data_IF_416436608060
#
_entry.id   IF_416436608060
#
_cell.length_a   1.000
_cell.length_b   1.000
_cell.length_c   1.000
_cell.angle_alpha   90.00
_cell.angle_beta   90.00
_cell.angle_gamma   90.00
#
_symmetry.space_group_name_H-M   'P 1'
#
loop_
_entity.id
_entity.type
_entity.pdbx_description
1 polymer ?
#
# COMPACT_ATOMS: atom_id res chain seq x y z
N UNK A 1 -15.17 18.08 -16.52
CA UNK A 1 -14.51 17.94 -15.21
C UNK A 1 -14.38 18.61 -14.37
N UNK A 2 -14.95 18.72 -12.97
CA UNK A 2 -14.25 19.30 -12.36
C UNK A 2 -12.92 18.56 -11.32
N UNK A 3 -12.03 19.44 -10.73
CA UNK A 3 -10.96 18.69 -10.15
C UNK A 3 -11.31 17.39 -9.20
N UNK A 4 -12.33 18.16 -8.26
CA UNK A 4 -12.75 17.17 -7.15
C UNK A 4 -13.68 15.91 -7.74
N UNK A 5 -14.36 15.96 -9.05
CA UNK A 5 -14.63 14.49 -9.48
C UNK A 5 -14.03 14.04 -10.17
N UNK A 6 -12.80 14.34 -10.65
CA UNK A 6 -11.46 13.44 -11.22
C UNK A 6 -10.57 12.69 -10.27
N UNK A 7 -10.60 13.47 -8.74
CA UNK A 7 -10.27 12.99 -7.55
C UNK A 7 -11.19 11.56 -6.83
N UNK A 8 -12.23 11.91 -7.02
CA UNK A 8 -13.14 10.78 -6.52
C UNK A 8 -13.40 9.63 -7.53
N UNK A 9 -13.17 10.21 -8.93
CA UNK A 9 -13.13 8.71 -10.05
C UNK A 9 -11.74 8.21 -9.06
N UNK A 10 -10.62 8.77 -9.22
CA UNK A 10 -9.45 7.83 -9.15
C UNK A 10 -9.43 7.00 -8.11
N UNK A 11 -10.19 7.40 -6.67
CA UNK A 11 -10.06 6.87 -4.99
C UNK A 11 -10.95 5.53 -5.92
N UNK A 12 -11.94 5.79 -6.38
CA UNK A 12 -13.39 5.11 -6.53
C UNK A 12 -12.36 3.85 -7.55
N UNK A 13 -11.84 3.92 -9.03
CA UNK A 13 -10.69 2.63 -9.44
C UNK A 13 -9.82 2.18 -8.92
N UNK A 14 -9.11 3.01 -7.83
CA UNK A 14 -7.96 2.39 -7.24
C UNK A 14 -9.08 1.30 -6.55
N UNK A 15 -9.68 1.09 -5.62
CA UNK A 15 -10.18 0.68 -4.34
C UNK A 15 -11.03 -0.64 -5.48
N UNK A 16 -11.46 -0.46 -6.48
CA UNK A 16 -12.42 -0.97 -7.41
C UNK A 16 -11.01 -2.16 -7.84
N UNK A 17 -9.85 -1.69 -8.35
CA UNK A 17 -8.91 -2.36 -8.85
C UNK A 17 -8.40 -3.74 -7.85
N UNK A 18 -7.95 -3.29 -6.17
CA UNK A 18 -7.47 -4.33 -5.57
C UNK A 18 -8.74 -4.92 -5.05
N UNK A 19 -10.00 -4.59 -5.20
CA UNK A 19 -11.60 -6.02 -4.97
C UNK A 19 -11.12 -6.84 -6.07
N UNK A 20 -10.27 -7.11 -6.96
CA UNK A 20 -10.62 -8.22 -7.93
C UNK A 20 -10.03 -8.91 -7.86
N UNK A 21 -10.52 -10.78 -8.46
CA UNK A 21 -10.54 -11.78 -8.38
C UNK A 21 -8.95 -11.77 -8.78
N UNK A 22 -8.52 -11.12 -10.32
CA UNK A 22 -7.53 -11.22 -10.87
C UNK A 22 -6.21 -10.83 -10.42
N UNK A 23 -6.41 -9.51 -9.47
CA UNK A 23 -5.72 -8.98 -8.72
C UNK A 23 -4.89 -9.92 -7.86
N UNK A 24 -5.91 -10.36 -6.86
CA UNK A 24 -5.67 -11.50 -6.02
C UNK A 24 -5.05 -12.95 -6.35
N UNK A 25 -5.83 -13.16 -7.41
CA UNK A 25 -4.96 -14.66 -7.86
C UNK A 25 -3.49 -14.43 -8.66
N UNK A 26 -2.68 -13.02 -8.71
CA UNK A 26 -1.65 -12.27 -9.51
C UNK A 26 -0.92 -11.88 -8.07
N UNK A 27 -1.32 -11.69 -7.07
CA UNK A 27 -0.38 -10.93 -6.17
C UNK A 27 -0.95 -11.43 -4.66
N UNK A 28 -1.58 -12.40 -4.25
CA UNK A 28 -2.27 -12.67 -3.17
C UNK A 28 -3.37 -11.99 -2.66
N UNK A 29 -3.19 -11.76 -0.92
CA UNK A 29 -3.75 -11.35 0.22
C UNK A 29 -3.30 -10.84 0.85
N UNK A 30 -1.71 -10.24 0.00
CA UNK A 30 -0.62 -8.93 0.30
C UNK A 30 -0.34 -8.55 -0.44
N UNK A 31 -0.91 -6.95 -0.70
CA UNK A 31 -0.82 -6.48 -2.29
C UNK A 31 0.49 -5.40 -2.32
N UNK A 32 1.32 -5.75 -1.02
CA UNK A 32 2.60 -4.98 -0.81
C UNK A 32 3.90 -5.33 -1.18
N UNK A 33 4.88 -5.14 -1.85
CA UNK A 33 6.35 -5.67 -1.89
C UNK A 33 6.46 -5.78 -0.43
N UNK A 34 7.24 -6.99 -0.24
CA UNK A 34 7.53 -7.84 1.01
C UNK A 34 6.77 -8.34 1.67
N UNK A 35 5.85 -7.49 1.51
CA UNK A 35 4.38 -8.73 2.50
C UNK A 35 4.96 -8.30 3.67
N UNK A 36 3.95 -9.34 4.82
CA UNK A 36 3.54 -9.15 6.31
C UNK A 36 5.52 -9.54 6.69
N UNK A 37 6.23 -9.75 6.36
CA UNK A 37 8.23 -9.37 6.68
C UNK A 37 8.16 -8.18 6.92
N UNK A 38 7.81 -7.28 5.47
CA UNK A 38 7.90 -5.93 5.12
C UNK A 38 7.73 -5.26 6.37
N UNK A 39 5.80 -5.35 6.61
CA UNK A 39 4.89 -4.96 7.35
C UNK A 39 5.31 -5.22 8.66
N UNK A 40 6.21 -6.39 9.72
CA UNK A 40 6.90 -6.69 10.99
C UNK A 40 8.18 -5.75 10.73
N UNK A 41 9.20 -5.59 9.89
CA UNK A 41 10.32 -4.94 9.89
C UNK A 41 9.00 -3.21 9.99
N UNK A 42 8.47 -2.77 9.23
CA UNK A 42 7.83 -1.73 9.47
C UNK A 42 7.59 -1.18 10.71
N UNK A 43 6.63 -2.09 11.91
CA UNK A 43 6.58 -1.90 12.78
C UNK A 43 7.53 -1.78 14.25
N UNK A 44 9.02 -2.76 13.82
CA UNK A 44 9.87 -2.52 14.44
C UNK A 44 10.65 -1.34 14.30
N UNK A 45 10.90 -0.67 13.30
CA UNK A 45 11.35 0.51 12.56
C UNK A 45 10.56 1.58 13.30
N UNK A 46 9.42 1.09 13.75
CA UNK A 46 8.38 2.75 14.46
C UNK A 46 8.37 2.10 15.67
N UNK A 47 9.28 0.71 16.12
CA UNK A 47 9.28 0.87 17.59
C UNK A 47 7.62 0.22 18.27
N UNK A 48 6.67 -0.31 17.51
CA UNK A 48 5.59 -1.00 17.93
C UNK A 48 5.85 -1.30 19.11
N UNK A 49 4.82 -1.12 20.21
CA UNK A 49 4.60 -2.33 21.49
C UNK A 49 3.25 -2.25 21.94
N UNK A 50 3.32 -3.47 22.94
CA UNK A 50 1.61 -3.73 23.65
C UNK A 50 0.65 -1.83 23.89
N UNK A 51 -0.52 -1.96 23.75
CA UNK A 51 -1.15 -1.23 24.05
C UNK A 51 -1.18 0.04 23.03
N UNK A 52 -0.17 0.20 22.17
CA UNK A 52 -0.17 1.56 21.17
C UNK A 52 -1.31 1.39 20.58
N UNK A 53 -1.74 2.27 20.12
CA UNK A 53 -2.99 2.64 19.00
C UNK A 53 -2.60 2.94 18.07
N UNK A 54 -2.91 1.86 17.11
CA UNK A 54 -2.10 2.14 15.68
C UNK A 54 -3.60 2.53 14.64
N UNK A 55 -3.20 3.41 13.84
CA UNK A 55 -4.01 3.67 12.53
C UNK A 55 -3.39 3.11 11.37
N UNK A 56 -4.14 2.33 10.70
CA UNK A 56 -3.87 1.83 9.38
C UNK A 56 -4.48 2.47 8.39
N UNK A 57 -3.92 3.46 7.60
CA UNK A 57 -4.68 4.43 6.45
C UNK A 57 -4.50 3.42 5.01
N UNK A 58 -5.39 3.23 4.26
CA UNK A 58 -5.88 2.23 3.39
C UNK A 58 -5.45 1.01 3.31
N UNK A 59 -6.12 0.50 4.55
CA UNK A 59 -5.53 -0.99 5.12
C UNK A 59 -6.02 -1.86 4.29
N UNK A 60 -6.43 -1.81 3.21
CA UNK A 60 -7.58 -2.74 2.49
C UNK A 60 -7.67 -3.58 2.92
N UNK A 61 -7.72 -5.48 2.84
CA UNK A 61 -8.37 -6.43 3.26
C UNK A 61 -7.97 -6.47 5.12
N UNK A 62 -7.14 -5.52 5.32
CA UNK A 62 -6.57 -5.98 6.64
C UNK A 62 -5.23 -7.00 7.08
N UNK A 63 -4.60 -7.37 5.98
CA UNK A 63 -3.40 -8.03 6.49
C UNK A 63 -2.80 -7.96 6.97
N UNK A 64 -2.32 -6.26 7.22
CA UNK A 64 -1.25 -5.96 7.61
C UNK A 64 -1.73 -5.54 9.42
N UNK A 65 -2.61 -4.74 9.30
CA UNK A 65 -3.56 -4.55 10.63
C UNK A 65 -3.39 -5.85 11.58
N UNK A 66 -4.43 -6.99 11.00
CA UNK A 66 -3.67 -8.01 11.80
C UNK A 66 -3.02 -8.95 12.51
N UNK A 67 -1.75 -8.91 11.44
CA UNK A 67 -0.27 -8.79 11.52
C UNK A 67 0.18 -8.31 12.05
N UNK A 68 0.24 -7.07 12.64
CA UNK A 68 0.69 -5.79 13.55
C UNK A 68 -0.32 -5.89 15.20
N UNK A 69 -1.48 -6.43 14.91
CA UNK A 69 -2.19 -6.62 16.21
C UNK A 69 -1.85 -7.97 16.97
N UNK A 70 -1.57 -9.10 16.23
CA UNK A 70 -0.93 -10.49 16.61
C UNK A 70 0.59 -10.16 16.85
N UNK A 71 1.89 -9.51 16.48
CA UNK A 71 2.79 -9.47 16.33
C UNK A 71 3.32 -8.38 17.51
N UNK A 72 2.37 -7.74 17.65
CA UNK A 72 2.97 -6.06 18.69
C UNK A 72 2.12 -6.29 19.25
N UNK A 73 0.84 -7.03 19.86
CA UNK A 73 0.03 -6.83 20.93
C UNK A 73 -0.41 -5.53 20.86
N UNK A 74 -0.90 -4.52 19.52
CA UNK A 74 -1.45 -3.26 19.91
C UNK A 74 -2.53 -3.32 19.57
N UNK A 75 -3.22 -2.49 19.66
CA UNK A 75 -4.97 -1.82 18.90
C UNK A 75 -4.82 -1.28 18.09
N UNK A 76 -5.04 -1.62 16.59
CA UNK A 76 -4.99 -1.37 15.44
C UNK A 76 -6.53 -0.78 14.95
N UNK A 77 -6.41 0.33 14.76
CA UNK A 77 -7.96 0.62 13.79
C UNK A 77 -7.37 0.56 11.96
N UNK A 78 -7.82 0.02 11.40
CA UNK A 78 -7.91 0.07 9.85
C UNK A 78 -9.18 1.01 9.16
N UNK A 79 -8.62 1.86 8.47
CA UNK A 79 -9.06 2.77 7.96
C UNK A 79 -9.27 2.28 6.25
N UNK A 80 -9.72 2.10 5.18
CA UNK A 80 -10.14 1.80 4.02
C UNK A 80 -11.39 2.76 3.48
N UNK A 81 -10.96 3.22 1.81
CA UNK A 81 -12.20 3.99 1.14
C UNK A 81 -13.39 2.97 0.78
N UNK A 82 -12.94 1.75 0.34
CA UNK A 82 -13.65 0.45 0.08
C UNK A 82 -14.46 -0.33 0.96
N UNK A 83 -15.82 -0.01 0.95
CA UNK A 83 -16.31 -0.82 2.10
C UNK A 83 -16.42 -2.32 1.86
N UNK A 84 -16.38 -2.83 0.95
CA UNK A 84 -15.96 -4.18 0.47
C UNK A 84 -14.97 -5.00 1.21
N UNK A 85 -13.53 -3.56 1.17
CA UNK A 85 -12.25 -4.04 2.02
C UNK A 85 -12.37 -4.28 3.12
N UNK A 86 -13.25 -3.28 4.06
CA UNK A 86 -13.45 -2.76 5.58
C UNK A 86 -14.30 -4.31 5.74
N UNK A 87 -15.16 -4.71 5.45
CA UNK A 87 -16.01 -5.91 5.56
C UNK A 87 -15.00 -7.25 5.39
N UNK A 88 -13.93 -7.60 4.72
CA UNK A 88 -13.03 -8.26 4.06
C UNK A 88 -12.10 -8.61 5.48
N UNK A 89 -11.73 -7.11 6.05
CA UNK A 89 -10.72 -6.90 6.99
C UNK A 89 -11.40 -7.13 8.61
N UNK A 90 -12.60 -6.98 8.64
CA UNK A 90 -13.35 -7.57 9.70
C UNK A 90 -13.57 -8.99 10.10
N UNK A 91 -13.52 -9.70 9.08
CA UNK A 91 -13.89 -11.53 8.51
C UNK A 91 -12.23 -11.84 8.82
N UNK A 92 -11.49 -11.24 8.68
CA UNK A 92 -10.01 -11.50 8.23
C UNK A 92 -9.72 -11.65 9.71
N UNK A 93 -9.88 -10.67 10.33
CA UNK A 93 -9.63 -10.57 12.16
C UNK A 93 -10.25 -11.36 12.85
N UNK A 94 -11.37 -11.73 12.72
CA UNK A 94 -12.33 -12.53 13.52
C UNK A 94 -11.55 -14.50 12.97
N UNK A 95 -11.26 -14.60 11.65
CA UNK A 95 -10.98 -15.94 11.48
C UNK A 95 -9.54 -15.92 12.22
N UNK A 96 -8.70 -15.00 12.02
CA UNK A 96 -7.00 -14.86 12.98
C UNK A 96 -7.28 -14.84 14.90
N UNK A 97 -8.62 -14.53 14.92
CA UNK A 97 -8.44 -14.61 16.51
C UNK A 97 -8.20 -12.91 17.11
N UNK A 98 -7.96 -11.59 16.44
CA UNK A 98 -7.71 -10.84 16.85
C UNK A 98 -8.67 -9.75 16.88
N UNK A 99 -9.72 -10.12 16.23
CA UNK A 99 -10.50 -8.89 16.57
C UNK A 99 -10.88 -8.01 17.84
N UNK A 100 -10.41 -8.49 19.00
CA UNK A 100 -10.33 -7.65 20.38
C UNK A 100 -9.66 -6.75 20.47
N UNK A 101 -8.33 -6.84 19.39
CA UNK A 101 -7.13 -5.78 19.35
C UNK A 101 -7.42 -4.90 17.81
N UNK A 102 -8.65 -5.28 16.72
CA UNK A 102 -8.80 -4.36 16.03
C UNK A 102 -10.08 -3.89 15.17
N UNK A 103 -10.19 -2.90 15.18
CA UNK A 103 -11.15 -2.39 14.38
C UNK A 103 -10.98 -1.87 13.24
N UNK A 104 -12.29 -1.91 12.16
CA UNK A 104 -11.80 -1.14 10.81
C UNK A 104 -13.19 -0.55 10.68
N UNK A 105 -12.92 0.68 9.94
CA UNK A 105 -14.01 1.35 9.59
C UNK A 105 -13.76 2.38 8.01
N UNK A 106 -15.09 2.73 6.96
CA UNK A 106 -15.14 2.91 5.73
C UNK A 106 -14.59 4.99 6.41
N UNK A 107 -13.47 5.33 5.67
CA UNK A 107 -13.02 6.50 5.27
C UNK A 107 -12.11 7.05 3.99
N UNK A 108 -12.09 8.20 4.29
CA UNK A 108 -10.79 8.66 3.04
C UNK A 108 -9.85 9.52 4.03
N UNK A 109 -8.63 8.86 3.67
CA UNK A 109 -7.25 9.24 3.50
C UNK A 109 -7.21 11.01 3.87
N UNK A 110 -7.60 11.60 3.07
CA UNK A 110 -7.77 13.18 2.71
C UNK A 110 -8.33 13.63 3.94
N UNK A 111 -9.49 13.38 4.92
CA UNK A 111 -10.45 13.75 5.63
C UNK A 111 -10.31 12.52 6.57
N UNK A 112 -9.81 12.00 7.71
CA UNK A 112 -9.90 11.20 8.74
C UNK A 112 -10.83 11.28 9.61
N UNK A 113 -11.49 10.56 10.05
CA UNK A 113 -12.95 10.49 11.01
C UNK A 113 -12.46 10.49 12.09
N UNK A 114 -11.44 10.70 12.94
CA UNK A 114 -10.77 10.61 13.88
C UNK A 114 -10.20 12.11 14.72
N UNK A 115 -10.52 12.83 15.89
CA UNK A 115 -9.96 13.55 16.93
C UNK A 115 -8.72 13.70 16.79
N UNK A 116 -7.91 14.78 16.98
CA UNK A 116 -6.77 15.48 17.03
C UNK A 116 -5.51 14.05 18.10
N UNK A 117 -4.27 13.62 17.79
CA UNK A 117 -3.64 12.87 18.84
C UNK A 117 -4.16 12.18 19.35
N UNK A 118 -4.98 10.78 19.01
CA UNK A 118 -5.76 9.49 19.33
C UNK A 118 -4.70 8.90 18.50
N UNK A 119 -3.87 8.60 18.18
CA UNK A 119 -3.21 7.55 17.87
C UNK A 119 -1.53 7.32 18.18
N UNK A 120 -0.79 6.78 18.54
CA UNK A 120 0.37 6.75 19.11
C UNK A 120 1.43 6.34 18.11
N UNK A 121 0.58 5.62 16.77
CA UNK A 121 1.46 5.51 15.52
C UNK A 121 0.29 5.86 14.47
N UNK A 122 0.75 5.84 13.02
CA UNK A 122 -0.01 5.58 11.65
C UNK A 122 0.73 4.71 11.22
N UNK A 123 0.47 4.05 10.22
CA UNK A 123 1.13 3.51 9.07
C UNK A 123 0.30 3.82 7.84
N UNK A 124 0.88 3.53 6.87
CA UNK A 124 0.09 3.30 5.49
C UNK A 124 1.32 2.51 4.64
N UNK A 125 0.48 1.17 3.99
CA UNK A 125 1.37 0.58 3.36
C UNK A 125 0.87 0.34 1.90
N UNK A 126 1.82 0.72 1.00
CA UNK A 126 1.31 0.86 -0.84
C UNK A 126 0.16 1.53 -1.29
N UNK A 127 -0.06 2.59 -0.73
CA UNK A 127 -1.03 3.04 -1.18
C UNK A 127 -1.00 4.92 -0.99
N UNK A 128 -0.17 5.51 0.12
CA UNK A 128 0.17 7.01 -0.35
C UNK A 128 0.35 7.60 -1.67
N UNK A 129 0.93 6.69 -2.48
CA UNK A 129 1.55 6.79 -4.19
C UNK A 129 -0.10 7.13 -4.56
N UNK A 130 -1.00 6.66 -4.25
CA UNK A 130 -2.25 6.75 -4.48
C UNK A 130 -3.52 7.97 -4.60
N UNK A 131 -2.70 8.43 -3.26
CA UNK A 131 -4.10 9.30 -2.90
C UNK A 131 -3.48 10.66 -4.01
N UNK A 132 -4.98 11.26 -4.36
CA UNK A 132 -4.88 12.35 -4.76
C UNK A 132 -4.04 13.92 -4.33
N UNK A 133 -4.53 14.10 -3.34
CA UNK A 133 -3.95 15.08 -2.04
C UNK A 133 -3.32 14.65 -1.40
N UNK A 134 -2.12 13.92 -1.07
CA UNK A 134 -0.79 13.79 -0.56
C UNK A 134 -0.51 14.79 0.66
N UNK A 135 -0.76 15.97 0.51
CA UNK A 135 -0.33 16.85 1.33
C UNK A 135 -1.93 17.07 2.19
N UNK A 136 -3.05 17.32 2.16
CA UNK A 136 -4.00 17.06 2.62
C UNK A 136 -4.08 15.76 3.84
N UNK A 137 -3.52 14.48 2.90
CA UNK A 137 -3.75 12.91 3.94
C UNK A 137 -2.03 13.24 4.40
N UNK A 138 -1.38 13.58 4.17
CA UNK A 138 0.29 13.60 5.25
C UNK A 138 -0.48 15.05 6.25
N UNK A 139 -1.08 15.99 6.27
CA UNK A 139 -1.64 16.67 7.12
C UNK A 139 -2.39 16.10 8.25
N UNK A 140 -3.59 15.47 7.41
CA UNK A 140 -4.22 14.50 8.31
C UNK A 140 -3.70 13.54 9.18
N UNK A 141 -2.58 12.38 8.10
CA UNK A 141 -2.29 11.83 9.48
C UNK A 141 -1.09 12.15 10.22
N UNK A 142 -0.62 13.40 9.85
CA UNK A 142 0.15 14.43 11.22
C UNK A 142 -1.30 14.51 12.26
N UNK A 143 -2.39 15.03 11.59
CA UNK A 143 -2.78 15.54 12.62
C UNK A 143 -3.13 14.55 14.01
N UNK A 144 -3.51 13.36 13.78
CA UNK A 144 -4.41 12.10 14.28
C UNK A 144 -3.55 11.43 14.96
N UNK A 145 -2.08 12.13 14.75
CA UNK A 145 -0.74 11.60 15.99
C UNK A 145 -0.57 12.36 16.90
N UNK A 146 -0.47 11.77 17.94
CA UNK A 146 0.05 12.02 19.14
C UNK A 146 1.25 13.11 19.09
N UNK A 147 1.55 13.98 19.75
CA UNK A 147 2.75 14.48 19.90
C UNK A 147 3.78 13.31 20.35
N UNK A 148 5.06 13.23 19.75
CA UNK A 148 6.13 12.60 19.89
C UNK A 148 5.59 11.25 18.87
N UNK A 149 4.07 10.83 18.49
CA UNK A 149 3.91 9.65 18.06
C UNK A 149 4.48 9.12 16.51
N UNK A 150 4.17 8.32 15.79
CA UNK A 150 5.23 7.63 15.04
C UNK A 150 4.94 7.45 13.60
N UNK A 151 5.18 7.94 12.67
CA UNK A 151 4.74 7.50 11.31
C UNK A 151 5.13 6.15 10.74
N UNK A 152 4.85 5.28 10.26
CA UNK A 152 5.37 4.10 9.28
C UNK A 152 4.95 4.07 7.72
N UNK A 153 5.47 4.39 6.88
CA UNK A 153 5.59 4.51 5.15
C UNK A 153 6.08 3.28 4.40
N UNK A 154 5.30 2.51 4.11
CA UNK A 154 5.99 1.55 3.15
C UNK A 154 5.47 2.38 1.38
N UNK A 155 6.18 2.54 0.53
CA UNK A 155 5.48 2.95 -0.85
C UNK A 155 6.38 2.95 -1.86
N UNK A 156 5.79 2.45 -3.41
CA UNK A 156 6.39 2.85 -4.73
C UNK A 156 7.03 4.11 -4.79
N UNK A 157 8.16 4.60 -4.89
CA UNK A 157 9.11 5.26 -5.62
C UNK A 157 9.30 4.95 -7.34
N UNK A 158 9.27 6.64 -7.91
CA UNK A 158 9.79 7.04 -9.24
C UNK A 158 10.61 8.26 -9.67
N UNK A 159 12.22 7.61 -9.61
CA UNK A 159 12.83 8.93 -9.81
C UNK A 159 13.01 9.19 -11.44
N UNK A 160 12.55 10.44 -11.62
CA UNK A 160 12.57 10.61 -13.50
C UNK A 160 10.80 10.36 -13.73
N UNK A 161 11.25 10.07 -15.05
CA UNK A 161 10.00 10.42 -16.13
C UNK A 161 9.89 8.58 -16.30
N UNK A 162 8.87 7.90 -16.34
CA UNK A 162 8.35 6.72 -16.84
C UNK A 162 8.21 7.14 -18.24
N UNK A 163 8.59 5.47 -19.16
CA UNK A 163 8.66 5.49 -20.41
C UNK A 163 7.04 5.08 -20.94
N UNK A 164 6.70 5.66 -21.78
CA UNK A 164 5.71 6.06 -22.30
C UNK A 164 4.63 4.59 -22.44
N UNK A 165 5.89 3.58 -22.92
CA UNK A 165 4.88 2.39 -22.97
C UNK A 165 4.48 1.48 -21.53
N UNK A 166 4.51 2.26 -20.70
CA UNK A 166 4.37 2.12 -18.69
C UNK A 166 3.37 2.78 -18.64
N UNK A 167 2.95 3.67 -18.97
CA UNK A 167 1.85 4.73 -19.24
C UNK A 167 0.40 3.82 -19.47
N UNK A 168 0.27 3.20 -20.43
CA UNK A 168 -0.50 2.42 -21.34
C UNK A 168 -0.96 1.08 -19.94
N UNK A 169 -0.02 0.97 -19.24
CA UNK A 169 -0.74 0.32 -18.05
C UNK A 169 -0.86 0.71 -16.90
N UNK A 170 -0.97 2.15 -16.80
CA UNK A 170 -1.15 3.03 -15.67
C UNK A 170 -2.67 2.31 -14.77
N UNK A 171 -3.60 2.07 -15.70
CA UNK A 171 -4.70 1.70 -15.42
C UNK A 171 -4.02 0.32 -14.39
N UNK A 172 -2.97 -0.30 -14.53
CA UNK A 172 -2.42 -1.73 -13.88
C UNK A 172 -1.62 -1.51 -12.75
N UNK A 173 -0.95 -0.05 -12.88
CA UNK A 173 -0.16 0.72 -11.75
C UNK A 173 -0.67 2.03 -11.41
N UNK A 174 -1.86 1.83 -10.82
CA UNK A 174 -2.26 3.10 -10.32
C UNK A 174 -0.88 3.70 -9.44
N UNK A 175 -0.46 3.01 -8.79
CA UNK A 175 0.79 2.94 -7.83
C UNK A 175 1.49 3.71 -8.21
N UNK A 176 1.69 3.79 -9.62
CA UNK A 176 3.04 4.21 -10.43
C UNK A 176 2.75 5.65 -10.82
N UNK A 177 1.68 5.72 -11.05
CA UNK A 177 1.37 7.33 -11.57
C UNK A 177 1.00 8.41 -11.13
N UNK A 178 1.19 7.92 -9.23
CA UNK A 178 1.36 9.55 -8.36
C UNK A 178 2.46 8.54 -7.46
N UNK A 179 3.16 8.17 -8.24
CA UNK A 179 4.37 7.69 -7.48
C UNK A 179 5.30 8.78 -7.18
N UNK A 180 6.03 9.43 -6.17
CA UNK A 180 6.86 10.72 -6.06
C UNK A 180 8.53 9.97 -5.82
N UNK A 181 9.64 10.54 -5.88
CA UNK A 181 10.51 10.18 -5.07
C UNK A 181 10.56 10.02 -3.38
N UNK A 182 11.79 9.42 -3.14
CA UNK A 182 11.66 9.14 -1.58
C UNK A 182 11.58 10.43 -0.66
N UNK A 183 12.26 11.59 -1.54
CA UNK A 183 12.67 12.99 -0.96
C UNK A 183 11.97 13.73 -1.08
N UNK A 184 10.63 13.42 -1.88
CA UNK A 184 9.48 14.45 -2.31
C UNK A 184 8.67 13.67 -1.14
N UNK A 185 8.24 12.29 -0.79
CA UNK A 185 7.02 12.02 0.45
C UNK A 185 8.02 12.74 1.02
N UNK A 186 9.44 12.80 1.94
CA UNK A 186 9.41 12.85 3.27
C UNK A 186 9.55 14.87 3.07
N UNK A 187 9.64 15.47 2.06
CA UNK A 187 8.97 16.64 2.46
C UNK A 187 7.59 17.09 2.21
N UNK A 188 6.90 16.33 1.70
CA UNK A 188 5.56 16.28 2.07
C UNK A 188 5.49 15.73 3.19
N UNK A 189 5.13 15.08 3.92
CA UNK A 189 5.38 14.79 5.43
C UNK A 189 5.71 15.89 6.29
N UNK A 190 7.13 16.41 6.09
CA UNK A 190 7.90 17.44 6.81
C UNK A 190 6.89 18.52 6.63
N UNK A 191 6.64 19.15 5.85
CA UNK A 191 5.39 20.16 5.68
C UNK A 191 4.13 20.01 6.65
N UNK A 192 4.05 18.73 7.14
CA UNK A 192 2.67 18.54 7.54
C UNK A 192 3.07 18.52 9.14
N UNK A 193 4.32 18.93 9.59
CA UNK A 193 5.01 18.83 11.18
C UNK A 193 5.41 17.21 10.97
N UNK A 194 6.04 16.43 10.43
CA UNK A 194 6.88 15.03 10.59
C UNK A 194 7.90 15.64 10.51
N UNK A 195 8.87 15.05 11.30
CA UNK A 195 10.66 15.29 11.69
C UNK A 195 11.54 13.72 11.92
N UNK A 196 12.71 13.66 12.33
CA UNK A 196 13.66 12.55 12.57
C UNK A 196 13.58 11.41 11.60
N UNK A 197 13.41 11.83 9.83
CA UNK A 197 13.47 11.00 8.90
C UNK A 197 14.15 9.84 8.91
N UNK A 198 13.87 8.66 8.97
CA UNK A 198 14.61 7.44 8.02
C UNK A 198 14.00 7.36 6.82
N UNK A 199 15.12 6.94 5.88
CA UNK A 199 14.67 6.29 4.68
C UNK A 199 15.31 5.26 4.47
N UNK A 200 14.58 3.68 4.07
CA UNK A 200 15.15 2.62 3.43
C UNK A 200 15.11 2.37 2.42
N UNK A 201 15.61 1.67 1.48
CA UNK A 201 15.58 1.29 0.32
C UNK A 201 14.99 0.31 0.18
N UNK A 202 13.63 -0.46 0.03
CA UNK A 202 13.21 -1.60 -0.42
C UNK A 202 12.99 -2.00 -1.74
N UNK A 203 13.91 -1.72 -2.69
CA UNK A 203 13.84 -2.41 -4.03
C UNK A 203 14.01 -3.74 -4.33
N UNK A 204 14.67 -4.37 -3.20
CA UNK A 204 14.80 -5.82 -3.80
C UNK A 204 13.24 -6.76 -3.00
N UNK A 205 12.60 -6.17 -2.19
CA UNK A 205 10.83 -6.35 -2.01
C UNK A 205 10.22 -5.91 -3.66
N UNK A 206 10.54 -4.93 -3.98
CA UNK A 206 9.53 -4.74 -4.98
C UNK A 206 9.86 -5.65 -6.66
N UNK A 207 11.43 -5.91 -6.64
CA UNK A 207 11.85 -6.91 -7.42
C UNK A 207 11.45 -8.44 -7.06
N UNK A 208 11.37 -9.05 -6.06
CA UNK A 208 11.08 -10.42 -5.33
C UNK A 208 9.44 -10.45 -5.84
N UNK A 209 8.55 -9.51 -5.27
CA UNK A 209 7.35 -9.20 -6.01
C UNK A 209 6.80 -9.57 -7.36
N UNK A 210 7.82 -8.52 -8.36
CA UNK A 210 7.51 -8.89 -10.09
C UNK A 210 7.57 -9.89 -10.46
N UNK A 211 9.48 -10.40 -9.61
CA UNK A 211 9.77 -11.99 -10.28
C UNK A 211 8.59 -12.72 -9.61
N UNK A 212 7.77 -12.56 -8.71
CA UNK A 212 6.47 -13.70 -8.23
C UNK A 212 5.88 -13.67 -9.04
N UNK A 213 5.05 -12.48 -9.59
CA UNK A 213 4.16 -12.55 -10.41
C UNK A 213 4.75 -12.95 -11.95
N UNK A 214 5.64 -12.89 -12.07
CA UNK A 214 6.28 -13.56 -13.42
C UNK A 214 6.26 -15.08 -13.54
N UNK A 215 6.28 -15.56 -12.45
CA UNK A 215 6.52 -17.23 -12.48
C UNK A 215 5.31 -17.46 -12.37
N UNK A 216 4.15 -16.83 -11.90
CA UNK A 216 2.79 -17.24 -11.57
C UNK A 216 2.20 -17.20 -13.25
N UNK A 217 2.48 -16.19 -14.16
CA UNK A 217 2.15 -15.76 -15.64
C UNK A 217 2.72 -17.25 -16.24
N UNK A 218 3.78 -17.72 -15.77
CA UNK A 218 4.35 -18.80 -16.91
C UNK A 218 4.30 -20.12 -16.28
N UNK A 219 3.26 -20.08 -15.13
CA UNK A 219 2.51 -21.73 -14.32
C UNK A 219 1.08 -21.55 -15.07
N UNK A 220 0.65 -20.20 -15.21
CA UNK A 220 -0.82 -20.35 -15.56
C UNK A 220 -0.21 -20.92 -17.16
N UNK A 221 0.44 -20.05 -18.20
CA UNK A 221 0.77 -20.67 -19.47
C UNK A 221 0.97 -21.81 -19.44
N UNK A 222 1.63 -22.83 -19.02
CA UNK A 222 1.75 -24.50 -18.98
C UNK A 222 0.51 -24.61 -18.47
N UNK A 223 -0.39 -24.46 -17.65
CA UNK A 223 -1.65 -25.02 -17.48
C UNK A 223 -2.70 -24.85 -18.28
N UNK A 224 -2.21 -23.96 -19.27
CA UNK A 224 -3.32 -23.75 -20.14
C UNK A 224 -2.79 -24.60 -21.79
N UNK A 225 -1.55 -24.76 -21.78
CA UNK A 225 -0.76 -25.25 -22.78
C UNK A 225 -1.14 -26.89 -22.73
N UNK A 226 -1.94 -27.58 -21.64
CA UNK A 226 -2.17 -28.80 -21.09
C UNK A 226 -3.51 -28.90 -21.31
N UNK A 227 -4.74 -27.75 -21.54
CA UNK A 227 -5.55 -27.48 -21.59
C UNK A 227 -6.44 -27.53 -19.89
N UNK A 228 -5.75 -27.24 -19.21
CA UNK A 228 -6.27 -27.50 -17.84
C UNK A 228 -6.48 -26.11 -17.15
N UNK A 229 -6.74 -25.22 -18.46
CA UNK A 229 -6.85 -23.76 -17.99
C UNK A 229 -7.10 -23.09 -19.10
N UNK A 230 -8.41 -22.53 -19.13
CA UNK A 230 -9.49 -21.57 -20.42
C UNK A 230 -8.67 -19.81 -19.67
N UNK A 231 -8.05 -19.28 -20.30
CA UNK A 231 -7.61 -17.91 -20.37
C UNK A 231 -8.74 -16.91 -20.52
N UNK A 232 -9.36 -17.39 -21.59
CA UNK A 232 -10.28 -16.35 -22.05
C UNK A 232 -9.64 -15.25 -22.93
N UNK A 233 -10.11 -13.89 -22.71
CA UNK A 233 -9.45 -12.33 -23.06
C UNK A 233 -7.82 -11.94 -22.51
N UNK A 234 -7.51 -13.28 -21.17
CA UNK A 234 -6.28 -12.81 -20.85
C UNK A 234 -5.02 -12.67 -21.66
N UNK A 235 -4.60 -11.97 -22.05
CA UNK A 235 -2.96 -11.58 -22.78
C UNK A 235 -1.72 -11.83 -22.06
N UNK A 236 -1.33 -13.30 -22.30
CA UNK A 236 -0.10 -13.57 -20.78
C UNK A 236 0.55 -13.04 -21.84
N UNK A 237 1.13 -12.66 -22.91
CA UNK A 237 2.47 -12.36 -23.39
C UNK A 237 2.58 -10.92 -22.98
N UNK A 238 1.23 -10.39 -23.52
CA UNK A 238 2.05 -8.93 -22.47
C UNK A 238 2.18 -8.97 -21.27
N UNK A 239 1.50 -9.67 -20.45
CA UNK A 239 1.60 -9.91 -18.92
C UNK A 239 2.90 -9.93 -18.64
N UNK A 240 3.86 -11.30 -19.15
CA UNK A 240 5.26 -11.38 -19.44
C UNK A 240 6.02 -10.21 -19.98
N UNK A 241 5.67 -9.61 -21.27
CA UNK A 241 6.51 -8.43 -21.32
C UNK A 241 6.85 -7.17 -20.24
N UNK A 242 5.57 -7.01 -20.10
CA UNK A 242 5.14 -6.05 -18.42
C UNK A 242 6.13 -6.04 -17.47
N UNK A 243 6.01 -7.96 -16.78
CA UNK A 243 7.00 -7.98 -15.54
C UNK A 243 8.00 -8.06 -15.80
N UNK A 244 8.92 -7.93 -17.70
CA UNK A 244 10.09 -7.76 -17.62
C UNK A 244 10.45 -6.35 -17.54
N UNK A 245 9.87 -6.14 -18.22
CA UNK A 245 10.35 -4.03 -18.07
C UNK A 245 10.00 -3.47 -16.80
N UNK A 246 9.22 -4.22 -16.05
CA UNK A 246 9.22 -3.51 -14.80
C UNK A 246 10.61 -3.43 -14.17
N UNK A 247 11.05 -5.24 -14.19
CA UNK A 247 12.15 -5.53 -13.43
C UNK A 247 13.37 -5.12 -14.16
N UNK A 248 13.56 -4.29 -15.38
CA UNK A 248 14.52 -3.79 -16.13
C UNK A 248 14.71 -2.01 -15.11
N UNK A 249 13.22 -1.63 -15.24
CA UNK A 249 13.27 -0.08 -14.59
C UNK A 249 13.57 -0.33 -12.66
N UNK A 250 13.13 -1.17 -12.10
CA UNK A 250 13.75 -1.28 -10.99
C UNK A 250 14.88 -1.99 -10.99
N UNK A 251 16.14 -2.52 -11.79
CA UNK A 251 17.36 -2.06 -11.80
C UNK A 251 18.39 -1.24 -12.17
N UNK A 252 17.36 -0.43 -13.11
CA UNK A 252 17.72 1.24 -13.29
C UNK A 252 17.38 1.38 -12.47
N UNK A 253 16.85 1.71 -11.26
CA UNK A 253 16.36 2.70 -10.55
C UNK A 253 15.53 3.91 -10.50
N UNK A 254 14.73 3.63 -11.72
CA UNK A 254 13.41 4.53 -11.87
C UNK A 254 12.56 4.00 -11.26
N UNK A 255 12.36 2.98 -11.35
CA UNK A 255 11.00 2.63 -10.12
C UNK A 255 11.93 1.50 -8.76
N UNK A 256 11.17 2.42 -7.59
CA UNK A 256 11.42 1.57 -6.46
C UNK A 256 11.02 1.17 -5.24
N UNK A 257 10.76 1.19 -4.27
CA UNK A 257 10.22 0.38 -3.22
C UNK A 257 10.75 1.39 -1.61
N UNK A 258 10.08 2.10 -1.04
CA UNK A 258 11.28 2.70 -0.09
C UNK A 258 10.24 2.40 1.25
N UNK A 259 10.79 2.30 2.51
CA UNK A 259 9.92 2.41 3.71
C UNK A 259 10.84 3.71 4.23
N UNK A 260 9.64 4.48 4.73
CA UNK A 260 9.98 5.61 6.06
C UNK A 260 9.65 5.76 6.64
N UNK A 261 10.32 6.28 7.76
CA UNK A 261 9.34 6.75 9.06
C UNK A 261 9.94 8.07 9.79
N UNK A 262 9.22 8.80 10.66
CA UNK A 262 8.70 9.79 10.81
C UNK A 262 8.40 9.90 11.98
N UNK A 263 8.53 11.08 12.94
CA UNK A 263 7.87 11.46 14.16
C UNK A 263 6.93 12.77 14.68
N UNK A 264 5.94 12.66 14.73
CA UNK A 264 5.44 14.07 15.14
C UNK A 264 6.02 14.58 16.11
N UNK A 265 6.38 16.21 16.01
CA UNK A 265 7.10 17.27 16.71
C UNK A 265 6.26 17.38 17.88
#
# INVERSE_FOLDING_TARGET
MTEIAADREIKICCATFYQSDLVRALFGDVFHPGGLALTYRLGQAIKLGPGDRVLDVACGRGASAVHLAERFCCHVTGLDYGVENVAAAQAHADDEGVAHLTTFRQGDAEGLPFDDGVFDAVISECSFCTFPDKATAAAEMARVLAVGGRLGLTDMTVNGQLPDDIQTLLAWVACVAGAGTPDAYAETLRRAGLGDFTIEDQRSALRDMVNGVRRKLMGVELAAGLGKLDLGDLDLDEGKRLARRAVELIEKGVAGYTLITAKKE
#
